data_IF_885967852659
#
_entry.id   IF_885967852659
#
_cell.length_a   1.000
_cell.length_b   1.000
_cell.length_c   1.000
_cell.angle_alpha   90.00
_cell.angle_beta   90.00
_cell.angle_gamma   90.00
#
_symmetry.space_group_name_H-M   'P 1'
#
loop_
_entity.id
_entity.type
_entity.pdbx_description
1 polymer ?
#
# COMPACT_ATOMS: atom_id res chain seq x y z
N UNK A 1 -31.72 -13.58 33.52
CA UNK A 1 -32.62 -13.24 32.16
C UNK A 1 -31.21 -13.71 31.09
N UNK A 2 -31.18 -14.34 30.86
CA UNK A 2 -30.08 -15.40 30.07
C UNK A 2 -30.33 -14.72 28.19
N UNK A 3 -30.00 -14.04 27.84
CA UNK A 3 -30.47 -13.92 26.73
C UNK A 3 -29.98 -15.12 25.51
N UNK A 4 -30.54 -15.71 24.74
CA UNK A 4 -30.45 -17.01 23.95
C UNK A 4 -29.92 -16.15 22.47
N UNK A 5 -28.84 -16.55 22.16
CA UNK A 5 -28.10 -15.85 20.82
C UNK A 5 -28.91 -16.89 19.80
N UNK A 6 -29.59 -16.40 19.03
CA UNK A 6 -30.15 -17.14 17.77
C UNK A 6 -29.08 -17.47 16.92
N UNK A 7 -28.74 -19.34 16.50
CA UNK A 7 -27.61 -19.37 15.99
C UNK A 7 -28.03 -19.62 14.43
N UNK A 8 -28.83 -18.33 13.88
CA UNK A 8 -29.37 -18.74 12.22
C UNK A 8 -29.28 -17.49 11.01
N UNK A 9 -28.02 -16.62 11.67
CA UNK A 9 -27.55 -16.24 10.75
C UNK A 9 -26.77 -15.88 10.50
N UNK A 10 -25.64 -16.74 10.08
CA UNK A 10 -24.71 -17.11 9.78
C UNK A 10 -24.67 -17.70 8.14
N UNK A 11 -24.81 -16.95 7.15
CA UNK A 11 -24.92 -17.47 5.85
C UNK A 11 -23.69 -18.93 5.74
N UNK A 12 -23.87 -19.86 4.74
CA UNK A 12 -23.10 -20.70 4.45
C UNK A 12 -22.14 -20.45 4.31
N UNK A 13 -21.01 -20.88 4.34
CA UNK A 13 -19.15 -20.52 4.27
C UNK A 13 -19.33 -21.12 2.37
N UNK A 14 -19.84 -21.62 2.07
CA UNK A 14 -20.24 -21.37 0.05
C UNK A 14 -20.65 -20.21 -0.12
N UNK A 15 -20.63 -19.18 0.44
CA UNK A 15 -21.11 -18.25 -0.77
C UNK A 15 -20.63 -17.15 -0.63
N UNK A 16 -19.30 -17.19 -0.19
CA UNK A 16 -17.67 -16.32 -0.59
C UNK A 16 -17.94 -16.07 -2.22
N UNK A 17 -18.99 -14.65 -2.39
CA UNK A 17 -18.78 -14.13 -3.86
C UNK A 17 -17.46 -14.55 -4.18
N UNK A 18 -17.01 -14.99 -5.29
CA UNK A 18 -15.95 -15.28 -6.08
C UNK A 18 -14.74 -13.96 -5.77
N UNK A 19 -15.08 -13.06 -5.47
CA UNK A 19 -14.65 -11.90 -5.71
C UNK A 19 -12.98 -12.11 -5.18
N UNK A 20 -11.77 -12.19 -6.00
CA UNK A 20 -10.57 -11.71 -5.14
C UNK A 20 -10.39 -10.78 -3.90
N UNK A 21 -9.85 -11.13 -2.94
CA UNK A 21 -9.13 -9.78 -2.50
C UNK A 21 -7.89 -9.17 -2.27
N UNK A 22 -7.94 -8.03 -2.41
CA UNK A 22 -7.18 -7.01 -3.15
C UNK A 22 -6.67 -6.11 -1.67
N UNK A 23 -5.90 -6.39 -1.05
CA UNK A 23 -4.92 -5.14 -0.15
C UNK A 23 -4.84 -3.67 -0.70
N UNK A 24 -5.02 -2.79 0.28
CA UNK A 24 -4.95 -1.44 -0.30
C UNK A 24 -3.79 -0.73 0.97
N UNK A 25 -2.27 -0.81 0.86
CA UNK A 25 -2.04 0.06 1.50
C UNK A 25 -2.28 1.50 1.83
N UNK A 26 -2.88 2.14 3.23
CA UNK A 26 -2.99 3.32 3.78
C UNK A 26 -2.08 4.62 3.45
N UNK A 27 -1.81 5.11 3.35
CA UNK A 27 -0.88 6.63 3.52
C UNK A 27 -1.27 7.23 4.97
N UNK A 28 -0.27 7.84 5.80
CA UNK A 28 -0.43 7.64 6.97
C UNK A 28 -0.21 9.89 6.64
N UNK A 29 -1.49 10.37 7.00
CA UNK A 29 -1.40 11.81 6.78
C UNK A 29 -2.00 11.99 7.87
N UNK A 30 -1.35 13.69 7.95
CA UNK A 30 -2.20 14.89 8.89
C UNK A 30 -3.10 15.52 8.36
N UNK A 31 -4.36 15.24 8.45
CA UNK A 31 -5.78 16.32 8.13
C UNK A 31 -6.01 17.14 9.60
N UNK A 32 -5.85 18.65 9.36
CA UNK A 32 -5.50 19.45 10.63
C UNK A 32 -4.57 19.10 11.49
N UNK A 33 -5.10 18.71 12.49
CA UNK A 33 -4.22 18.40 13.61
C UNK A 33 -4.15 16.95 14.39
N UNK A 34 -4.44 16.31 13.26
CA UNK A 34 -5.02 14.59 13.60
C UNK A 34 -4.48 14.01 12.69
N UNK A 35 -3.75 13.04 13.18
CA UNK A 35 -3.13 11.91 12.29
C UNK A 35 -4.56 10.46 11.62
N UNK A 36 -4.19 10.38 10.25
CA UNK A 36 -5.21 9.31 10.00
C UNK A 36 -4.64 9.00 8.66
N UNK A 37 -5.23 7.66 8.87
CA UNK A 37 -4.60 6.81 7.58
C UNK A 37 -5.81 6.82 6.52
N UNK A 38 -5.34 7.04 5.20
CA UNK A 38 -6.13 7.56 4.04
C UNK A 38 -5.78 6.67 2.54
N UNK A 39 -6.45 5.93 2.02
CA UNK A 39 -6.05 5.67 0.70
C UNK A 39 -7.51 6.06 -0.46
N UNK A 40 -6.52 6.75 -1.30
CA UNK A 40 -7.61 7.36 -2.45
C UNK A 40 -8.25 6.87 -3.23
N UNK A 41 -9.59 7.62 -2.80
CA UNK A 41 -10.72 6.91 -3.58
C UNK A 41 -10.41 6.28 -4.55
N UNK A 42 -9.78 6.61 -5.90
CA UNK A 42 -9.73 6.38 -6.93
C UNK A 42 -8.86 4.83 -7.23
N UNK A 43 -7.91 4.23 -6.13
CA UNK A 43 -7.60 3.14 -6.46
C UNK A 43 -8.22 2.19 -5.30
N UNK A 44 -9.10 2.20 -4.60
CA UNK A 44 -10.36 1.15 -4.31
C UNK A 44 -11.51 1.64 -5.05
N UNK A 45 -11.71 2.26 -6.16
CA UNK A 45 -12.44 2.41 -7.28
C UNK A 45 -12.41 1.40 -7.95
N UNK A 46 -10.67 1.55 -8.67
CA UNK A 46 -10.13 0.53 -9.70
C UNK A 46 -9.92 -1.20 -9.26
N UNK A 47 -9.96 -1.08 -8.34
CA UNK A 47 -10.20 -2.37 -7.61
C UNK A 47 -11.09 -3.13 -7.77
N UNK A 48 -12.23 -2.46 -7.29
CA UNK A 48 -13.60 -2.43 -7.54
C UNK A 48 -14.10 -2.83 -9.12
N UNK A 49 -13.92 -1.98 -9.87
CA UNK A 49 -13.73 -2.00 -11.54
C UNK A 49 -13.26 -3.18 -11.90
N UNK A 50 -12.18 -3.47 -11.28
CA UNK A 50 -11.59 -5.04 -11.91
C UNK A 50 -12.26 -6.25 -11.43
N UNK A 51 -13.46 -6.07 -10.33
CA UNK A 51 -14.49 -7.46 -10.12
C UNK A 51 -13.62 -7.50 -8.35
N UNK A 52 -12.84 -7.08 -8.06
CA UNK A 52 -12.05 -7.48 -6.79
C UNK A 52 -12.74 -6.48 -5.43
N UNK A 53 -12.54 -7.18 -4.43
CA UNK A 53 -13.44 -6.41 -2.89
C UNK A 53 -11.91 -5.62 -2.71
N UNK A 54 -11.86 -4.71 -2.49
CA UNK A 54 -10.46 -3.78 -2.16
C UNK A 54 -10.76 -3.84 -0.39
N UNK A 55 -9.53 -3.99 0.36
CA UNK A 55 -9.45 -4.27 1.54
C UNK A 55 -8.57 -3.64 2.21
N UNK A 56 -8.80 -2.08 2.28
CA UNK A 56 -8.06 -0.82 2.93
C UNK A 56 -7.18 -1.04 4.72
N UNK A 57 -5.54 -1.71 4.47
CA UNK A 57 -5.21 -1.55 5.31
C UNK A 57 -4.67 -0.30 6.01
N UNK A 58 -4.71 0.13 6.90
CA UNK A 58 -4.77 1.02 8.11
C UNK A 58 -2.64 1.18 8.11
N UNK A 59 -2.33 0.56 8.82
CA UNK A 59 -1.46 0.30 8.90
C UNK A 59 -0.91 -1.58 9.13
N UNK A 60 0.77 -1.96 9.02
CA UNK A 60 0.84 -3.08 9.55
C UNK A 60 2.13 -3.29 10.32
N UNK A 61 2.78 -4.32 11.56
CA UNK A 61 3.88 -4.91 11.40
C UNK A 61 4.40 -5.71 10.45
N UNK A 62 6.06 -5.93 10.16
CA UNK A 62 6.43 -6.41 9.31
C UNK A 62 6.10 -7.93 9.89
N UNK A 63 6.16 -8.33 11.11
CA UNK A 63 5.29 -9.46 11.22
C UNK A 63 3.78 -10.18 11.14
N UNK A 64 3.22 -9.32 10.67
CA UNK A 64 1.83 -9.48 10.46
C UNK A 64 1.31 -9.65 8.90
N UNK A 65 2.63 -9.25 8.12
CA UNK A 65 2.62 -9.43 6.34
C UNK A 65 2.60 -10.64 6.13
N UNK A 66 2.67 -11.92 6.57
CA UNK A 66 2.34 -13.14 5.92
C UNK A 66 1.24 -13.19 6.25
N UNK A 67 0.80 -12.91 7.43
CA UNK A 67 -0.60 -13.40 7.88
C UNK A 67 -1.75 -11.97 6.89
N UNK A 68 -1.32 -11.58 7.00
CA UNK A 68 -2.35 -10.33 5.71
C UNK A 68 -2.60 -11.00 4.21
N UNK A 69 -1.06 -11.59 3.79
CA UNK A 69 -0.64 -11.96 2.25
C UNK A 69 -1.85 -13.62 2.45
N UNK A 70 -1.51 -13.87 3.77
CA UNK A 70 -2.67 -15.18 3.58
C UNK A 70 -3.95 -15.05 3.59
N UNK A 71 -4.68 -14.02 3.52
CA UNK A 71 -6.00 -13.58 3.12
C UNK A 71 -6.28 -12.99 2.51
N UNK A 72 -5.49 -12.82 1.58
CA UNK A 72 -5.05 -12.17 0.34
C UNK A 72 -5.03 -12.94 -1.28
N UNK A 73 -6.21 -12.27 -2.03
CA UNK A 73 -5.74 -12.99 -3.80
C UNK A 73 -5.03 -11.94 -4.64
N UNK A 74 -4.28 -10.34 -4.07
CA UNK A 74 -3.38 -9.90 -4.77
C UNK A 74 -3.20 -8.48 -3.32
N UNK A 75 -1.94 -7.45 -3.99
CA UNK A 75 -1.83 -6.61 -3.31
C UNK A 75 -1.42 -5.66 -4.34
N UNK A 76 -2.54 -4.09 -3.95
CA UNK A 76 -2.64 -2.90 -4.71
C UNK A 76 -1.78 -1.88 -3.80
N UNK A 77 -0.21 -1.76 -4.63
CA UNK A 77 0.61 -0.60 -3.53
C UNK A 77 0.27 0.97 -4.52
N UNK A 78 -0.61 1.95 -3.33
CA UNK A 78 -0.74 3.40 -4.30
C UNK A 78 0.16 3.91 -4.34
N UNK A 79 0.04 4.45 -5.70
CA UNK A 79 0.68 6.26 -5.26
C UNK A 79 0.49 7.17 -4.14
N UNK A 80 1.16 7.74 -4.04
CA UNK A 80 1.29 8.92 -2.87
C UNK A 80 1.70 10.21 -3.33
N UNK A 81 1.64 11.25 -2.40
CA UNK A 81 2.42 12.39 -2.01
C UNK A 81 3.83 12.35 -1.71
N UNK A 82 3.78 11.09 -0.64
CA UNK A 82 5.16 11.25 -0.03
C UNK A 82 5.75 10.01 -1.09
N UNK A 83 6.94 9.98 -0.65
CA UNK A 83 8.40 9.36 -1.46
C UNK A 83 8.45 8.20 -0.33
N UNK A 84 9.31 6.89 -0.80
CA UNK A 84 10.39 6.08 -0.24
C UNK A 84 11.53 6.90 0.59
N UNK A 85 11.58 6.73 1.29
CA UNK A 85 12.81 7.90 2.25
C UNK A 85 13.95 7.19 1.64
N UNK A 86 15.10 7.75 1.34
CA UNK A 86 16.33 7.83 0.93
C UNK A 86 17.25 6.97 1.53
N UNK A 87 16.97 6.82 2.51
CA UNK A 87 18.15 5.85 3.78
C UNK A 87 17.63 4.67 3.57
N UNK A 88 16.40 4.27 3.37
CA UNK A 88 16.13 2.50 2.94
C UNK A 88 17.07 2.02 1.62
N UNK A 89 17.80 3.16 0.26
CA UNK A 89 17.93 2.68 -0.61
C UNK A 89 20.12 3.24 -0.10
N UNK A 90 20.48 3.49 0.84
CA UNK A 90 21.67 4.05 0.94
C UNK A 90 22.19 5.47 0.60
N UNK A 91 20.81 6.16 0.83
CA UNK A 91 21.44 7.51 0.57
C UNK A 91 20.56 8.48 1.67
N UNK A 92 21.68 9.86 1.45
CA UNK A 92 21.17 10.65 2.58
C UNK A 92 20.00 11.56 1.82
N UNK A 93 19.24 12.39 2.73
CA UNK A 93 17.83 12.75 2.28
C UNK A 93 18.43 14.16 1.82
N UNK A 94 18.44 14.54 0.31
CA UNK A 94 18.70 15.57 -0.39
C UNK A 94 17.89 17.25 0.08
N UNK A 95 16.47 16.92 0.10
CA UNK A 95 16.08 18.03 0.42
C UNK A 95 14.81 17.78 1.52
N UNK A 96 15.10 18.42 2.96
CA UNK A 96 14.19 18.18 3.99
C UNK A 96 13.15 18.36 3.96
N UNK A 97 12.28 18.89 2.96
CA UNK A 97 11.23 18.97 2.44
C UNK A 97 9.99 17.86 2.06
N UNK A 98 10.99 16.74 1.70
CA UNK A 98 10.61 15.91 0.51
C UNK A 98 9.58 15.07 1.79
N UNK A 99 8.53 15.02 1.25
CA UNK A 99 7.32 14.21 1.85
C UNK A 99 7.55 12.61 2.37
N UNK A 100 8.07 12.57 3.27
CA UNK A 100 7.98 10.77 3.61
C UNK A 100 6.99 10.41 4.34
N UNK A 101 7.02 8.79 4.15
CA UNK A 101 5.81 8.11 5.24
C UNK A 101 6.83 7.37 5.77
N UNK A 102 7.37 7.27 6.98
CA UNK A 102 8.33 6.05 7.54
C UNK A 102 7.24 5.16 7.75
N UNK A 103 6.29 5.49 8.42
CA UNK A 103 5.45 4.53 8.72
C UNK A 103 5.26 3.16 7.86
N UNK A 104 4.75 3.96 6.51
CA UNK A 104 4.27 2.91 5.29
C UNK A 104 5.28 2.12 4.91
N UNK A 105 6.77 2.87 5.02
CA UNK A 105 7.44 2.34 4.45
C UNK A 105 8.38 0.73 5.25
N UNK A 106 8.17 0.43 6.34
CA UNK A 106 8.69 0.27 7.37
C UNK A 106 7.66 -1.60 7.05
N UNK A 107 6.65 -1.48 5.97
CA UNK A 107 5.73 -2.44 6.58
C UNK A 107 5.27 -2.90 4.99
N UNK A 108 5.64 -1.64 3.74
CA UNK A 108 5.05 -1.85 2.42
C UNK A 108 6.23 -2.65 2.10
N UNK A 109 7.53 -1.99 2.04
CA UNK A 109 8.62 -2.43 1.71
C UNK A 109 8.33 -4.04 2.10
N UNK A 110 8.56 -4.86 3.07
CA UNK A 110 8.80 -6.27 2.97
C UNK A 110 7.40 -6.93 2.40
N UNK A 111 6.05 -6.06 2.88
CA UNK A 111 4.82 -6.45 1.91
C UNK A 111 5.17 -6.58 0.48
N UNK A 112 5.76 -5.90 -0.37
CA UNK A 112 5.85 -5.98 -1.81
C UNK A 112 7.22 -6.66 -1.78
N UNK A 113 7.99 -6.83 -1.12
CA UNK A 113 9.09 -8.37 -1.14
C UNK A 113 8.48 -9.99 -1.24
N UNK A 114 7.51 -10.06 -0.12
CA UNK A 114 6.66 -11.14 0.43
C UNK A 114 5.90 -11.47 -0.53
N UNK A 115 5.13 -10.67 -1.06
CA UNK A 115 3.86 -11.18 -2.31
C UNK A 115 4.39 -11.70 -3.46
N UNK A 116 5.99 -11.43 -3.66
CA UNK A 116 6.76 -11.62 -5.01
C UNK A 116 7.18 -12.99 -4.58
N UNK A 117 7.49 -13.25 -3.34
CA UNK A 117 8.38 -14.49 -3.29
C UNK A 117 7.22 -15.57 -3.01
N UNK A 118 6.31 -15.09 -2.63
CA UNK A 118 4.69 -16.24 -2.27
C UNK A 118 4.08 -15.95 -3.76
N UNK A 119 4.45 -15.33 -4.62
CA UNK A 119 3.46 -15.40 -5.80
C UNK A 119 2.21 -14.86 -6.06
N UNK A 120 1.90 -14.21 -5.02
CA UNK A 120 1.19 -12.93 -4.71
C UNK A 120 0.90 -11.77 -5.98
N UNK A 121 -0.25 -11.42 -6.38
CA UNK A 121 -0.70 -10.99 -7.46
C UNK A 121 -0.27 -9.77 -7.04
N UNK A 122 0.65 -8.80 -7.56
CA UNK A 122 1.46 -7.56 -6.62
C UNK A 122 1.20 -6.43 -8.28
N UNK A 123 0.25 -5.13 -8.00
CA UNK A 123 0.24 -3.93 -9.14
C UNK A 123 0.50 -2.83 -8.15
N UNK A 124 2.00 -1.86 -8.56
CA UNK A 124 2.21 -1.32 -8.03
C UNK A 124 2.45 0.33 -8.82
N UNK A 125 1.74 1.56 -8.62
CA UNK A 125 1.41 2.64 -8.88
C UNK A 125 2.02 3.64 -7.91
N UNK A 126 3.28 4.58 -9.15
CA UNK A 126 3.78 5.52 -8.80
C UNK A 126 4.68 5.32 -7.26
N UNK A 127 4.42 5.97 -6.48
CA UNK A 127 5.02 5.54 -4.85
C UNK A 127 5.02 4.02 -4.75
N UNK A 128 4.30 3.02 -5.45
CA UNK A 128 4.26 1.99 -5.03
C UNK A 128 5.34 1.19 -5.76
N UNK A 129 5.68 1.73 -7.19
CA UNK A 129 6.22 1.43 -7.79
C UNK A 129 7.93 1.40 -7.50
N UNK A 130 8.39 2.81 -6.63
CA UNK A 130 9.14 2.78 -5.93
C UNK A 130 9.83 2.27 -4.98
N UNK A 131 8.03 1.41 -3.79
CA UNK A 131 8.38 0.45 -2.93
C UNK A 131 9.04 -0.84 -3.11
N UNK A 132 8.34 -1.25 -4.52
CA UNK A 132 8.54 -2.15 -5.41
C UNK A 132 9.86 -2.32 -5.80
N UNK A 133 10.57 -1.58 -6.43
CA UNK A 133 12.08 -1.26 -6.56
C UNK A 133 13.18 -1.22 -5.35
N UNK A 134 12.87 -0.59 -4.11
CA UNK A 134 13.84 -0.84 -3.26
C UNK A 134 13.46 -1.53 -2.51
N UNK A 135 12.52 -2.27 -2.09
CA UNK A 135 11.98 -3.61 -1.68
C UNK A 135 13.32 -5.12 -2.84
N UNK A 136 13.05 -4.55 -3.98
CA UNK A 136 14.26 -5.20 -4.80
C UNK A 136 15.76 -5.09 -4.22
N UNK A 137 16.09 -4.27 -3.76
CA UNK A 137 17.19 -3.66 -3.84
C UNK A 137 17.83 -2.88 -4.80
N UNK A 138 17.13 -2.24 -5.28
CA UNK A 138 16.96 -1.21 -6.85
C UNK A 138 17.26 0.30 -5.99
N UNK A 139 17.43 1.39 -6.32
CA UNK A 139 17.67 2.50 -6.23
C UNK A 139 16.83 3.44 -6.68
N UNK A 140 16.92 4.75 -5.87
CA UNK A 140 16.18 5.81 -6.76
C UNK A 140 16.78 7.07 -6.92
N UNK A 141 16.02 8.09 -7.87
CA UNK A 141 16.58 9.00 -7.99
C UNK A 141 15.56 10.40 -7.37
N UNK A 142 16.05 11.11 -6.07
CA UNK A 142 14.87 11.78 -5.49
C UNK A 142 14.72 13.20 -6.30
N UNK A 143 15.30 13.75 -7.30
CA UNK A 143 15.36 14.89 -7.98
C UNK A 143 14.94 14.51 -9.36
N UNK A 144 14.34 13.39 -10.24
CA UNK A 144 14.12 13.38 -10.89
C UNK A 144 14.39 14.33 -12.14
N UNK A 145 13.50 15.59 -11.77
CA UNK A 145 13.43 16.42 -12.94
C UNK A 145 14.87 17.49 -12.82
N UNK A 146 15.51 17.37 -12.00
CA UNK A 146 16.96 17.83 -11.76
C UNK A 146 18.03 16.89 -12.44
N UNK A 147 17.74 16.29 -13.70
CA UNK A 147 18.70 15.08 -14.49
C UNK A 147 18.71 15.82 -15.65
N UNK A 148 19.46 15.60 -16.46
CA UNK A 148 19.26 16.38 -18.20
C UNK A 148 18.55 15.56 -18.50
N UNK A 149 17.64 16.28 -19.72
CA UNK A 149 16.49 15.74 -20.81
C UNK A 149 15.54 14.95 -19.44
N UNK A 150 15.62 15.45 -18.63
CA UNK A 150 14.48 14.25 -17.45
C UNK A 150 13.14 15.57 -17.64
N UNK A 151 12.04 15.21 -17.56
CA UNK A 151 10.57 16.27 -17.26
C UNK A 151 10.04 15.68 -15.69
N UNK A 152 9.47 16.66 -15.34
CA UNK A 152 8.78 16.38 -13.72
C UNK A 152 7.85 15.29 -14.09
N UNK A 153 7.48 14.52 -13.28
CA UNK A 153 6.70 13.82 -13.24
C UNK A 153 5.53 13.91 -12.14
N UNK A 154 5.67 14.93 -11.41
CA UNK A 154 4.65 15.87 -10.31
C UNK A 154 3.40 15.81 -11.22
N UNK A 155 2.57 15.77 -10.60
CA UNK A 155 0.93 16.64 -11.34
C UNK A 155 1.18 18.08 -11.23
N UNK A 156 0.64 18.79 -12.45
CA UNK A 156 0.29 20.18 -12.41
C UNK A 156 -0.69 19.97 -11.00
N UNK A 157 -0.40 21.83 -10.03
CA UNK A 157 -1.27 21.89 -9.27
C UNK A 157 -2.62 21.97 -9.24
#
# INVERSE_FOLDING_TARGET
MKRSANPETRAPADARADRPLVLVPADNRMLGEHPFHVAGKKYVDAVRLAGCLPLVVPSAGADEVDELLSHADGVLLTGSASNVNPRLFGQEVNDPSLPLDPVRDTWTLPLARRALELGVPLFAICRGFQETNVALGGTLFQAIHELPDKDSHRSAP
#
